data_IF_345180109806
#
_entry.id   IF_345180109806
#
_cell.length_a   1.000
_cell.length_b   1.000
_cell.length_c   1.000
_cell.angle_alpha   90.00
_cell.angle_beta   90.00
_cell.angle_gamma   90.00
#
_symmetry.space_group_name_H-M   'P 1'
#
loop_
_entity.id
_entity.type
_entity.pdbx_description
1 polymer ?
#
# COMPACT_ATOMS: atom_id res chain seq x y z
N UNK A 1 -14.82 -10.83 19.43
CA UNK A 1 -13.46 -12.18 19.04
C UNK A 1 -12.99 -12.26 17.22
N UNK A 2 -11.57 -11.74 17.20
CA UNK A 2 -11.31 -11.44 16.04
C UNK A 2 -11.32 -13.14 15.57
N UNK A 3 -11.67 -12.59 14.09
CA UNK A 3 -11.30 -13.58 13.35
C UNK A 3 -10.18 -13.88 12.53
N UNK A 4 -9.74 -14.75 12.53
CA UNK A 4 -8.47 -15.11 12.30
C UNK A 4 -8.03 -16.39 11.36
N UNK A 5 -7.42 -16.20 10.21
CA UNK A 5 -7.32 -17.14 9.06
C UNK A 5 -5.97 -17.73 8.97
N UNK A 6 -5.43 -18.80 8.55
CA UNK A 6 -3.49 -18.79 7.78
C UNK A 6 -3.99 -19.08 6.53
N UNK A 7 -3.54 -18.09 5.42
CA UNK A 7 -3.80 -18.25 4.04
C UNK A 7 -2.72 -18.79 3.24
N UNK A 8 -1.32 -19.03 4.27
CA UNK A 8 0.01 -19.58 3.68
C UNK A 8 0.03 -20.68 3.12
N UNK A 9 -1.19 -21.70 2.74
CA UNK A 9 -1.10 -22.81 1.50
C UNK A 9 -1.53 -22.30 0.15
N UNK A 10 -2.74 -21.23 0.17
CA UNK A 10 -3.09 -20.48 -0.72
C UNK A 10 -2.89 -19.48 -1.64
N UNK A 11 -2.46 -18.15 -0.62
CA UNK A 11 -1.57 -16.97 -1.30
C UNK A 11 -0.08 -17.37 -1.42
N UNK A 12 0.21 -16.97 -2.66
CA UNK A 12 1.75 -16.49 -2.99
C UNK A 12 1.34 -15.20 -3.21
N UNK A 13 2.33 -14.27 -3.40
CA UNK A 13 2.53 -12.95 -3.62
C UNK A 13 4.11 -13.07 -4.64
N UNK A 14 3.55 -12.32 -5.66
CA UNK A 14 5.27 -12.02 -6.40
C UNK A 14 5.02 -10.69 -6.73
N UNK A 15 6.40 -10.19 -6.25
CA UNK A 15 6.61 -8.60 -6.93
C UNK A 15 7.60 -8.20 -7.83
N UNK A 16 7.12 -7.29 -8.95
CA UNK A 16 8.18 -7.19 -9.82
C UNK A 16 8.54 -5.49 -9.88
N UNK A 17 9.77 -5.46 -9.03
CA UNK A 17 10.02 -4.65 -8.61
C UNK A 17 10.36 -2.93 -9.87
N UNK A 18 10.99 -3.80 -10.83
CA UNK A 18 11.65 -3.17 -12.08
C UNK A 18 10.29 -2.68 -12.79
N UNK A 19 9.25 -3.48 -13.05
CA UNK A 19 8.23 -3.42 -13.92
C UNK A 19 7.00 -2.19 -12.76
N UNK A 20 7.17 -2.28 -11.80
CA UNK A 20 6.87 -1.22 -10.39
C UNK A 20 7.33 0.04 -10.94
N UNK A 21 8.64 0.10 -10.73
CA UNK A 21 9.27 1.67 -11.03
C UNK A 21 9.00 1.97 -12.79
N UNK A 22 9.15 1.08 -13.91
CA UNK A 22 8.51 1.53 -14.77
C UNK A 22 7.50 1.71 -15.06
N UNK A 23 6.04 1.34 -14.80
CA UNK A 23 4.85 1.97 -14.64
C UNK A 23 3.96 2.50 -14.01
N UNK A 24 4.37 2.56 -12.67
CA UNK A 24 3.54 3.27 -11.54
C UNK A 24 4.56 4.70 -11.48
N UNK A 25 3.18 5.63 -11.66
CA UNK A 25 3.36 7.15 -11.25
C UNK A 25 3.21 7.30 -9.67
N UNK A 26 4.48 7.26 -9.55
CA UNK A 26 4.87 7.20 -8.20
C UNK A 26 4.72 8.91 -7.79
N UNK A 27 4.19 9.12 -6.71
CA UNK A 27 3.99 10.65 -6.00
C UNK A 27 4.76 10.73 -4.64
N UNK A 28 6.26 11.22 -4.41
CA UNK A 28 7.06 11.15 -3.50
C UNK A 28 6.31 12.44 -2.46
N UNK A 29 6.44 12.22 -1.08
CA UNK A 29 5.98 13.32 -0.24
C UNK A 29 6.98 13.90 0.27
N UNK A 30 8.75 13.20 0.12
CA UNK A 30 9.96 13.60 1.12
C UNK A 30 9.72 13.32 2.52
N UNK A 31 9.08 12.30 2.23
CA UNK A 31 9.32 12.10 3.73
C UNK A 31 9.77 10.33 4.32
N UNK A 32 10.50 10.39 3.07
CA UNK A 32 10.91 9.09 3.25
C UNK A 32 9.22 7.86 2.33
N UNK A 33 8.36 8.46 2.17
CA UNK A 33 6.92 7.61 1.77
C UNK A 33 6.68 8.10 -0.06
N UNK A 34 6.63 7.13 -0.43
CA UNK A 34 5.95 7.44 -2.32
C UNK A 34 4.55 6.66 -2.54
N UNK A 35 3.81 7.33 -2.96
CA UNK A 35 2.54 6.32 -3.47
C UNK A 35 2.17 6.83 -5.05
N UNK A 36 2.23 5.15 -5.22
CA UNK A 36 1.36 4.60 -7.14
C UNK A 36 -0.10 4.59 -6.75
N UNK A 37 -0.40 5.04 -7.73
CA UNK A 37 -2.25 5.04 -8.09
C UNK A 37 -2.08 3.65 -8.90
N UNK A 38 -2.53 2.76 -8.36
CA UNK A 38 -2.32 1.28 -9.28
C UNK A 38 -3.88 1.15 -10.22
N UNK A 39 -4.87 1.23 -9.47
CA UNK A 39 -6.43 1.31 -9.91
C UNK A 39 -7.66 2.51 -9.39
N UNK A 40 -8.61 2.67 -9.80
CA UNK A 40 -9.42 3.80 -9.16
C UNK A 40 -10.92 3.44 -10.28
N UNK A 41 -12.18 2.87 -9.14
CA UNK A 41 -13.28 2.79 -9.92
C UNK A 41 -14.32 3.40 -8.71
N UNK A 42 -14.81 4.66 -9.46
CA UNK A 42 -16.02 5.51 -8.68
C UNK A 42 -15.18 6.14 -7.65
N UNK A 43 -15.21 5.92 -6.02
CA UNK A 43 -14.94 6.24 -5.32
C UNK A 43 -13.54 4.93 -4.43
N UNK A 44 -13.92 4.14 -5.16
CA UNK A 44 -12.33 3.19 -4.32
C UNK A 44 -11.07 3.39 -5.13
N UNK A 45 -10.26 3.31 -4.43
CA UNK A 45 -8.85 3.57 -5.19
C UNK A 45 -7.85 2.57 -4.32
N UNK A 46 -7.17 1.49 -5.54
CA UNK A 46 -6.38 0.60 -5.08
C UNK A 46 -4.93 1.36 -5.51
N UNK A 47 -4.48 1.66 -3.82
CA UNK A 47 -2.72 2.64 -4.03
C UNK A 47 -1.65 1.27 -4.11
N UNK A 48 -0.78 1.66 -4.03
CA UNK A 48 0.64 1.17 -3.54
C UNK A 48 1.19 2.21 -2.67
N UNK A 49 1.83 1.83 -1.10
CA UNK A 49 2.46 2.52 -0.36
C UNK A 49 4.07 2.12 -0.48
N UNK A 50 5.31 2.76 -1.00
CA UNK A 50 6.32 2.43 -0.82
C UNK A 50 7.15 3.48 0.15
N UNK A 51 7.43 2.46 1.54
CA UNK A 51 8.18 3.43 2.60
C UNK A 51 9.20 2.82 2.77
N UNK A 52 9.89 3.47 3.59
CA UNK A 52 11.70 3.46 3.82
C UNK A 52 11.34 2.62 5.59
N UNK A 53 12.24 1.49 5.52
CA UNK A 53 12.32 1.19 6.69
C UNK A 53 12.48 2.28 8.30
N UNK A 54 13.24 3.51 7.84
CA UNK A 54 13.16 4.12 8.85
C UNK A 54 12.62 5.36 8.99
N UNK A 55 11.07 5.35 7.91
CA UNK A 55 10.14 6.40 8.11
C UNK A 55 9.68 6.79 9.44
N UNK A 56 10.06 7.66 9.50
CA UNK A 56 9.24 8.73 10.45
C UNK A 56 7.46 8.56 10.80
N UNK A 57 6.82 8.09 11.84
CA UNK A 57 5.75 8.06 12.14
C UNK A 57 5.09 9.42 11.36
N UNK A 58 5.73 10.29 11.82
CA UNK A 58 4.74 11.71 11.19
C UNK A 58 4.40 11.54 9.35
N UNK A 59 5.00 10.94 9.26
CA UNK A 59 4.97 10.91 7.46
C UNK A 59 3.80 10.39 7.06
N UNK A 60 3.07 9.71 8.27
CA UNK A 60 1.38 8.66 7.97
C UNK A 60 0.81 9.32 8.82
N UNK A 61 0.48 10.70 8.89
CA UNK A 61 -0.64 11.31 9.78
C UNK A 61 -2.03 11.16 9.70
N UNK A 62 -2.42 10.48 10.95
CA UNK A 62 -3.86 10.01 11.36
C UNK A 62 -4.70 10.42 10.73
N UNK A 63 -5.59 9.78 9.61
CA UNK A 63 -6.94 9.79 8.72
C UNK A 63 -7.60 8.99 9.00
N UNK A 64 -9.13 9.25 8.38
CA UNK A 64 -10.29 8.20 8.18
C UNK A 64 -10.65 8.60 7.17
N UNK A 65 -10.97 7.51 6.39
CA UNK A 65 -11.43 7.05 4.64
C UNK A 65 -12.93 6.64 4.95
N UNK A 66 -14.09 7.94 4.86
CA UNK A 66 -15.37 6.98 4.35
C UNK A 66 -15.58 6.08 3.62
N UNK A 67 -16.28 4.89 3.83
CA UNK A 67 -16.54 3.90 3.42
C UNK A 67 -15.27 2.38 4.16
N UNK A 68 -14.31 2.95 4.39
CA UNK A 68 -13.32 2.02 5.28
C UNK A 68 -12.38 1.77 4.33
N UNK A 69 -10.69 1.18 4.97
CA UNK A 69 -9.76 0.84 4.17
C UNK A 69 -9.71 -0.38 4.80
N UNK A 70 -8.90 -1.27 3.61
CA UNK A 70 -7.77 -2.05 3.90
C UNK A 70 -6.54 -2.62 3.62
N UNK A 71 -5.52 -2.69 4.26
CA UNK A 71 -4.29 -2.68 4.20
C UNK A 71 -3.79 -3.98 4.37
N UNK A 72 -2.96 -4.63 3.23
CA UNK A 72 -2.03 -5.64 2.68
C UNK A 72 -0.72 -5.07 2.59
N UNK A 73 0.39 -5.66 3.60
CA UNK A 73 1.45 -5.53 4.08
C UNK A 73 2.50 -6.58 2.99
N UNK A 74 3.08 -6.02 2.06
CA UNK A 74 3.49 -6.92 1.23
C UNK A 74 4.94 -7.40 1.23
N UNK A 75 6.06 -6.73 1.90
CA UNK A 75 7.31 -6.62 2.41
C UNK A 75 7.70 -5.37 3.90
#
# INVERSE_FOLDING_TARGET
>A
MAFNHNLSDWLGISIDDDWLEENVRWKDFGTGVRLGRLAREGECSLVLYDADSDVEVEAFMPHMHPGGEAYLVLR
#
